data_IF_452363173480
#
_entry.id   IF_452363173480
#
_cell.length_a   1.000
_cell.length_b   1.000
_cell.length_c   1.000
_cell.angle_alpha   90.00
_cell.angle_beta   90.00
_cell.angle_gamma   90.00
#
_symmetry.space_group_name_H-M   'P 1'
#
loop_
_entity.id
_entity.type
_entity.pdbx_description
1 polymer ?
#
# COMPACT_ATOMS: atom_id res chain seq x y z
N UNK A 1 -11.28 -26.38 43.34
CA UNK A 1 -11.93 -24.62 43.12
C UNK A 1 -12.07 -24.79 41.42
N UNK A 2 -12.55 -25.20 40.11
CA UNK A 2 -14.17 -24.94 40.06
C UNK A 2 -13.76 -22.91 40.29
N UNK A 3 -14.04 -22.61 38.82
CA UNK A 3 -14.78 -21.62 38.41
C UNK A 3 -14.26 -21.02 37.21
N UNK A 4 -13.78 -22.05 35.46
CA UNK A 4 -15.44 -21.62 34.69
C UNK A 4 -16.14 -20.49 34.81
N UNK A 5 -15.68 -19.60 34.01
CA UNK A 5 -16.42 -18.30 33.78
C UNK A 5 -15.32 -17.21 33.27
N UNK A 6 -15.69 -17.48 32.04
CA UNK A 6 -16.11 -16.09 30.55
C UNK A 6 -16.32 -16.60 29.95
N UNK A 7 -16.89 -17.37 29.03
CA UNK A 7 -16.96 -17.93 27.98
C UNK A 7 -18.53 -17.92 27.74
N UNK A 8 -19.00 -16.36 27.72
CA UNK A 8 -20.59 -16.16 27.63
C UNK A 8 -20.12 -14.51 26.55
N UNK A 9 -19.51 -14.70 25.50
CA UNK A 9 -19.97 -13.79 24.64
C UNK A 9 -20.41 -14.06 23.28
N UNK A 10 -20.19 -15.70 23.18
CA UNK A 10 -20.21 -16.24 22.15
C UNK A 10 -21.82 -16.45 21.27
N UNK A 11 -23.05 -16.40 22.29
CA UNK A 11 -24.39 -17.10 22.00
C UNK A 11 -24.97 -15.56 21.53
N UNK A 12 -24.97 -14.92 21.88
CA UNK A 12 -25.50 -13.47 21.75
C UNK A 12 -25.62 -13.20 19.91
N UNK A 13 -24.48 -13.49 19.19
CA UNK A 13 -24.35 -13.05 17.67
C UNK A 13 -25.38 -14.04 16.95
N UNK A 14 -25.55 -15.59 17.66
CA UNK A 14 -26.26 -16.28 16.54
C UNK A 14 -27.80 -15.95 16.74
N UNK A 15 -28.29 -15.43 17.50
CA UNK A 15 -29.70 -15.19 17.52
C UNK A 15 -30.25 -13.84 16.80
N UNK A 16 -29.58 -13.37 15.75
CA UNK A 16 -29.49 -11.89 15.08
C UNK A 16 -30.30 -12.23 14.04
N UNK A 17 -29.80 -14.43 13.27
CA UNK A 17 -29.81 -14.48 12.04
C UNK A 17 -31.39 -15.78 11.71
N UNK A 18 -31.89 -15.49 12.91
CA UNK A 18 -33.45 -15.77 12.42
C UNK A 18 -34.34 -15.00 12.57
N UNK A 19 -34.73 -14.33 11.33
CA UNK A 19 -35.92 -14.05 10.17
C UNK A 19 -35.35 -12.75 9.59
N UNK A 20 -35.02 -13.50 8.70
CA UNK A 20 -35.70 -12.89 7.59
C UNK A 20 -35.30 -13.90 5.88
N UNK A 21 -35.93 -15.40 5.80
CA UNK A 21 -35.60 -15.81 4.32
C UNK A 21 -36.38 -14.50 2.82
N UNK A 22 -35.52 -13.95 2.74
CA UNK A 22 -36.06 -12.64 1.80
C UNK A 22 -34.88 -12.93 0.47
N UNK A 23 -35.21 -13.32 -0.46
CA UNK A 23 -34.69 -12.87 -1.67
C UNK A 23 -32.89 -12.95 -1.49
N UNK A 24 -32.41 -13.66 -2.48
CA UNK A 24 -31.69 -14.30 -3.81
C UNK A 24 -30.50 -12.97 -3.80
N UNK A 25 -29.43 -13.24 -3.49
CA UNK A 25 -28.22 -13.28 -3.93
C UNK A 25 -26.97 -13.89 -3.88
N UNK A 26 -26.18 -14.14 -4.71
CA UNK A 26 -25.10 -15.42 -4.35
C UNK A 26 -23.57 -14.59 -3.80
N UNK A 27 -23.69 -15.27 -2.45
CA UNK A 27 -22.59 -14.53 -1.60
C UNK A 27 -21.16 -15.01 -2.35
N UNK A 28 -21.09 -14.02 -3.35
CA UNK A 28 -19.95 -14.46 -4.09
C UNK A 28 -18.69 -14.01 -3.32
N UNK A 29 -17.82 -15.11 -2.64
CA UNK A 29 -16.54 -15.62 -2.52
C UNK A 29 -15.70 -14.49 -3.21
N UNK A 30 -14.88 -13.63 -2.63
CA UNK A 30 -14.74 -12.08 -2.95
C UNK A 30 -13.48 -13.13 -4.15
N UNK A 31 -13.41 -13.06 -5.33
CA UNK A 31 -12.58 -13.60 -6.35
C UNK A 31 -11.10 -13.32 -5.71
N UNK A 32 -10.00 -14.09 -6.21
CA UNK A 32 -8.67 -13.51 -5.78
C UNK A 32 -8.38 -12.18 -6.80
N UNK A 33 -8.68 -11.48 -8.20
CA UNK A 33 -8.57 -10.62 -8.43
C UNK A 33 -9.52 -9.24 -7.32
N UNK A 34 -10.86 -9.53 -6.94
CA UNK A 34 -11.43 -8.95 -6.09
C UNK A 34 -10.04 -8.47 -4.89
N UNK A 35 -9.95 -9.27 -3.73
CA UNK A 35 -8.86 -9.35 -2.68
C UNK A 35 -7.91 -8.77 -3.30
N UNK A 36 -6.83 -8.83 -4.43
CA UNK A 36 -5.88 -7.70 -5.26
C UNK A 36 -6.36 -6.50 -5.14
N UNK A 37 -7.46 -6.08 -6.18
CA UNK A 37 -7.83 -5.25 -5.90
C UNK A 37 -7.94 -3.91 -4.82
N UNK A 38 -8.80 -5.05 -3.65
CA UNK A 38 -8.84 -4.27 -2.19
C UNK A 38 -7.74 -4.20 -1.64
N UNK A 39 -6.37 -4.59 -2.06
CA UNK A 39 -4.99 -4.47 -1.11
C UNK A 39 -4.79 -3.55 -2.10
N UNK A 40 -4.65 -3.33 -3.56
CA UNK A 40 -4.12 -2.24 -3.78
C UNK A 40 -4.72 -0.87 -3.54
N UNK A 41 -5.77 -0.62 -3.42
CA UNK A 41 -7.01 0.24 -2.79
C UNK A 41 -6.37 0.66 -1.45
N UNK A 42 -6.22 -0.40 -0.43
CA UNK A 42 -5.53 0.01 1.10
C UNK A 42 -4.28 0.55 0.39
N UNK A 43 -3.36 -0.07 0.14
CA UNK A 43 -1.70 0.56 -0.06
C UNK A 43 -1.88 1.94 -0.77
N UNK A 44 -2.50 2.04 -2.24
CA UNK A 44 -2.90 3.79 -2.63
C UNK A 44 -3.19 4.54 -1.13
N UNK A 45 -4.28 4.19 -0.68
CA UNK A 45 -5.02 4.98 0.71
C UNK A 45 -3.43 5.48 2.02
N UNK A 46 -2.77 4.26 2.11
CA UNK A 46 -1.66 4.57 2.81
C UNK A 46 -0.46 5.08 2.19
N UNK A 47 -0.06 4.73 1.21
CA UNK A 47 0.63 5.81 0.18
C UNK A 47 0.07 7.40 0.35
N UNK A 48 -1.21 7.18 -0.46
CA UNK A 48 -1.60 8.71 0.00
C UNK A 48 -1.20 9.72 1.54
N UNK A 49 -1.52 8.93 2.40
CA UNK A 49 -1.29 9.61 4.13
C UNK A 49 0.05 9.50 3.76
N UNK A 50 0.96 8.95 3.38
CA UNK A 50 2.66 9.10 3.17
C UNK A 50 3.00 10.35 2.54
N UNK A 51 2.19 10.48 0.76
CA UNK A 51 2.41 11.70 0.48
C UNK A 51 2.16 12.55 1.07
N UNK A 52 1.22 12.68 1.92
CA UNK A 52 0.26 13.82 3.22
C UNK A 52 1.97 14.65 3.54
N UNK A 53 2.16 13.12 4.30
CA UNK A 53 3.45 13.83 5.11
C UNK A 53 4.28 14.29 4.50
N UNK A 54 5.06 13.72 3.75
CA UNK A 54 6.24 13.99 2.74
C UNK A 54 6.16 15.35 2.00
N UNK A 55 4.73 15.80 1.46
CA UNK A 55 4.82 16.77 0.99
C UNK A 55 4.64 18.00 2.47
N UNK A 56 4.59 18.27 3.45
CA UNK A 56 4.36 18.60 4.42
C UNK A 56 5.59 19.42 5.22
N UNK A 57 6.64 18.35 4.54
CA UNK A 57 8.26 18.80 5.06
C UNK A 57 9.21 19.14 4.37
N UNK A 58 9.07 20.77 4.69
CA UNK A 58 9.60 22.01 3.55
C UNK A 58 11.11 21.62 3.47
N UNK A 59 11.79 21.07 4.54
CA UNK A 59 13.23 20.72 4.54
C UNK A 59 13.37 19.70 2.79
N UNK A 60 12.33 18.54 2.96
CA UNK A 60 12.73 17.38 1.55
C UNK A 60 11.87 18.17 0.13
N UNK A 61 10.82 19.31 0.77
CA UNK A 61 10.05 19.81 -0.85
C UNK A 61 11.40 20.83 -1.43
N UNK A 62 12.31 21.63 -0.61
CA UNK A 62 13.46 22.42 -0.77
C UNK A 62 14.75 21.58 -1.79
N UNK A 63 14.79 20.59 -1.00
CA UNK A 63 15.46 19.88 -1.51
C UNK A 63 15.43 19.17 -3.05
N UNK A 64 13.86 19.01 -2.98
CA UNK A 64 13.71 17.92 -4.42
C UNK A 64 13.08 19.31 -5.45
N UNK A 65 13.39 20.46 -4.88
CA UNK A 65 12.86 21.85 -5.61
C UNK A 65 11.11 21.65 -6.06
N UNK A 66 10.71 21.11 -5.19
CA UNK A 66 9.56 21.14 -5.35
C UNK A 66 8.36 21.68 -4.61
N UNK A 67 7.54 22.49 -5.64
CA UNK A 67 6.12 23.35 -4.73
C UNK A 67 5.28 22.28 -3.91
N UNK A 68 4.94 23.04 -2.84
CA UNK A 68 4.14 22.42 -1.54
C UNK A 68 2.88 22.44 -2.60
N UNK A 69 2.31 22.88 -3.48
CA UNK A 69 1.20 23.04 -4.54
C UNK A 69 1.11 22.05 -5.23
N UNK A 70 2.79 21.52 -5.43
CA UNK A 70 2.46 20.26 -6.82
C UNK A 70 2.99 19.22 -6.30
N UNK A 71 3.24 18.98 -4.61
CA UNK A 71 3.94 18.34 -4.59
C UNK A 71 2.77 16.54 -4.36
N UNK A 72 1.62 17.06 -3.63
CA UNK A 72 0.75 16.08 -3.47
C UNK A 72 0.08 15.35 -4.56
N UNK A 73 0.19 15.98 -5.51
CA UNK A 73 -0.32 15.93 -6.83
C UNK A 73 0.56 14.77 -7.65
N UNK A 74 1.93 15.34 -8.00
CA UNK A 74 2.90 14.71 -8.35
C UNK A 74 3.63 13.70 -8.06
N UNK A 75 3.91 12.95 -6.37
CA UNK A 75 3.91 12.03 -5.84
C UNK A 75 2.71 11.00 -5.69
N UNK A 76 1.12 11.60 -5.57
CA UNK A 76 0.22 10.67 -5.77
C UNK A 76 0.06 10.05 -6.60
N UNK A 77 0.24 10.79 -8.11
CA UNK A 77 0.35 10.42 -9.47
C UNK A 77 1.54 9.30 -9.87
N UNK A 78 2.64 9.59 -9.29
CA UNK A 78 4.10 8.66 -9.40
C UNK A 78 3.64 7.45 -8.93
N UNK A 79 2.89 7.56 -7.36
CA UNK A 79 2.76 6.16 -6.79
C UNK A 79 1.90 5.73 -7.16
N UNK A 80 0.20 6.38 -7.86
CA UNK A 80 -0.58 5.33 -8.39
C UNK A 80 -0.01 4.87 -9.45
N UNK A 81 0.90 5.24 -10.32
CA UNK A 81 1.58 4.43 -11.34
C UNK A 81 2.38 3.79 -11.32
N UNK A 82 3.25 3.57 -9.77
CA UNK A 82 4.11 2.74 -9.36
C UNK A 82 3.37 0.97 -8.66
N UNK A 83 1.75 1.80 -8.15
CA UNK A 83 1.40 0.93 -7.89
C UNK A 83 0.36 -0.23 -9.01
N UNK A 84 0.18 0.37 -9.96
CA UNK A 84 -0.57 0.16 -11.21
C UNK A 84 0.74 -0.74 -12.18
N UNK A 85 1.78 0.14 -12.59
CA UNK A 85 2.92 -0.27 -13.60
C UNK A 85 3.88 -1.23 -12.75
N UNK A 86 4.18 -1.10 -11.92
CA UNK A 86 5.15 -1.99 -11.21
C UNK A 86 4.71 -2.73 -9.77
N UNK A 87 3.62 -2.47 -9.03
CA UNK A 87 3.43 -3.40 -8.20
C UNK A 87 2.21 -4.65 -8.36
N UNK A 88 1.20 -3.93 -9.14
CA UNK A 88 0.16 -4.82 -9.75
C UNK A 88 0.55 -5.71 -10.24
N UNK A 89 1.29 -5.85 -11.26
CA UNK A 89 1.85 -7.12 -12.24
C UNK A 89 1.95 -8.20 -11.37
N UNK A 90 3.12 -7.70 -10.60
CA UNK A 90 4.17 -8.32 -9.49
C UNK A 90 3.49 -9.21 -8.02
N UNK A 91 2.53 -8.50 -7.65
CA UNK A 91 1.73 -8.52 -6.42
C UNK A 91 1.67 -10.07 -6.21
N UNK A 92 1.06 -10.86 -7.29
CA UNK A 92 1.23 -12.35 -6.61
C UNK A 92 2.54 -12.61 -6.09
N UNK A 93 3.46 -12.58 -6.88
CA UNK A 93 5.27 -13.11 -6.66
C UNK A 93 5.59 -12.04 -5.56
N UNK A 94 5.11 -11.15 -4.59
CA UNK A 94 4.97 -10.45 -3.84
C UNK A 94 4.49 -11.20 -2.52
N UNK A 95 3.06 -11.34 -2.62
CA UNK A 95 2.75 -11.85 -1.87
C UNK A 95 3.22 -13.31 -1.29
N UNK A 96 3.58 -14.38 -2.45
CA UNK A 96 4.75 -15.00 -2.20
C UNK A 96 5.72 -15.41 -1.90
N UNK A 97 6.60 -14.19 -1.72
CA UNK A 97 8.01 -14.26 -1.42
C UNK A 97 8.37 -14.33 -0.01
N UNK A 98 7.59 -14.76 0.73
CA UNK A 98 7.86 -15.90 1.69
C UNK A 98 8.45 -17.08 1.28
N UNK A 99 7.70 -17.65 0.32
CA UNK A 99 8.40 -19.31 -0.02
C UNK A 99 9.70 -18.67 -1.09
N UNK A 100 9.91 -17.64 -1.04
CA UNK A 100 11.21 -17.34 -2.43
C UNK A 100 12.33 -17.59 -1.95
N UNK A 101 13.11 -18.43 -2.23
CA UNK A 101 14.93 -17.91 -2.09
C UNK A 101 15.12 -16.70 -2.20
N UNK A 102 15.97 -16.19 -1.58
CA UNK A 102 17.38 -14.85 -1.35
C UNK A 102 17.04 -14.48 -2.80
N UNK A 103 18.05 -15.11 -3.79
CA UNK A 103 18.37 -14.74 -5.40
C UNK A 103 16.84 -14.54 -6.27
N UNK A 104 15.53 -14.84 -6.08
CA UNK A 104 14.93 -14.71 -6.81
C UNK A 104 13.55 -13.80 -6.17
N UNK A 105 14.34 -13.61 -5.14
CA UNK A 105 13.14 -11.94 -3.93
C UNK A 105 14.34 -11.09 -4.12
N UNK A 106 15.55 -10.91 -4.80
CA UNK A 106 16.48 -10.20 -4.81
C UNK A 106 16.13 -9.18 -6.14
N UNK A 107 16.07 -10.24 -7.33
CA UNK A 107 15.67 -10.15 -8.67
C UNK A 107 13.90 -9.82 -8.84
N UNK A 108 13.27 -9.76 -8.08
CA UNK A 108 11.58 -9.59 -8.02
C UNK A 108 12.10 -8.11 -7.56
N UNK A 109 12.67 -7.40 -6.61
CA UNK A 109 13.23 -6.33 -5.48
C UNK A 109 12.97 -5.62 -6.20
N UNK A 110 14.69 -5.97 -7.58
CA UNK A 110 15.44 -5.05 -8.66
C UNK A 110 14.45 -4.84 -9.27
N UNK A 111 13.33 -5.83 -9.67
CA UNK A 111 12.66 -5.42 -11.19
C UNK A 111 11.89 -4.10 -11.19
N UNK A 112 11.45 -4.44 -9.23
CA UNK A 112 10.21 -3.75 -8.86
C UNK A 112 10.87 -2.07 -8.86
N UNK A 113 11.99 -1.98 -8.47
CA UNK A 113 12.79 -0.86 -7.66
C UNK A 113 13.28 -0.05 -9.35
N UNK A 114 13.60 -0.80 -10.11
CA UNK A 114 14.04 -0.56 -11.74
C UNK A 114 12.50 0.33 -12.26
N UNK A 115 11.14 -0.08 -11.97
CA UNK A 115 9.75 -0.16 -12.54
C UNK A 115 9.41 1.07 -11.57
N UNK A 116 9.70 1.38 -10.23
CA UNK A 116 9.80 2.59 -9.94
C UNK A 116 10.16 3.84 -10.01
N UNK A 117 11.67 3.32 -10.53
CA UNK A 117 12.97 4.14 -10.57
C UNK A 117 11.96 4.95 -12.19
N UNK A 118 11.82 4.24 -12.92
CA UNK A 118 11.64 4.73 -14.49
C UNK A 118 9.70 5.54 -14.44
N UNK A 119 9.37 5.51 -13.46
CA UNK A 119 8.30 5.80 -12.74
C UNK A 119 8.49 7.28 -12.32
N UNK A 120 9.03 7.55 -11.60
CA UNK A 120 9.60 8.28 -10.64
C UNK A 120 10.77 9.42 -11.92
N UNK A 121 11.44 9.21 -13.18
CA UNK A 121 11.91 9.66 -13.52
C UNK A 121 10.33 10.23 -14.52
N UNK A 122 9.69 9.80 -14.94
CA UNK A 122 8.43 9.88 -15.91
C UNK A 122 7.39 11.20 -15.25
N UNK A 123 7.48 11.22 -14.08
CA UNK A 123 7.00 12.29 -13.13
C UNK A 123 7.98 13.15 -12.58
N UNK A 124 8.74 13.66 -13.41
CA UNK A 124 9.81 14.64 -12.96
C UNK A 124 10.59 14.28 -12.13
N UNK A 125 10.85 13.42 -11.25
CA UNK A 125 11.09 12.92 -9.77
C UNK A 125 12.51 12.29 -10.31
N UNK A 126 13.52 12.75 -9.69
CA UNK A 126 15.07 11.98 -9.87
C UNK A 126 15.38 11.28 -8.71
N UNK A 127 14.83 9.79 -8.79
CA UNK A 127 14.86 8.87 -7.64
C UNK A 127 16.52 8.70 -6.78
N UNK A 128 17.16 8.94 -7.29
CA UNK A 128 18.91 9.50 -6.19
C UNK A 128 18.78 10.72 -5.82
N UNK A 129 18.08 11.95 -6.34
CA UNK A 129 17.92 13.13 -5.53
C UNK A 129 16.70 12.52 -4.05
N UNK A 130 15.70 12.29 -4.77
CA UNK A 130 14.63 11.87 -3.67
C UNK A 130 15.56 10.94 -2.69
N UNK A 131 16.16 10.31 -2.98
CA UNK A 131 16.88 9.56 -2.02
C UNK A 131 17.78 10.07 -0.83
N UNK A 132 18.84 11.32 -1.76
CA UNK A 132 19.23 12.04 -0.75
C UNK A 132 19.04 13.22 -0.29
N UNK A 133 17.64 13.81 -0.33
CA UNK A 133 17.03 14.52 0.23
C UNK A 133 16.12 14.37 1.40
N UNK A 134 15.51 13.11 1.20
CA UNK A 134 15.31 11.83 2.66
C UNK A 134 15.94 11.72 3.58
N UNK A 135 17.03 11.71 2.87
CA UNK A 135 17.92 11.46 3.85
C UNK A 135 18.45 12.33 4.86
N UNK A 136 18.29 13.71 3.71
CA UNK A 136 19.19 15.01 4.44
C UNK A 136 18.00 15.11 5.37
N UNK A 137 16.62 15.18 4.72
CA UNK A 137 15.54 15.42 5.56
C UNK A 137 15.20 14.67 6.95
N UNK A 138 15.41 14.01 7.67
CA UNK A 138 15.79 13.03 8.61
C UNK A 138 17.22 13.09 9.30
N UNK A 139 17.95 13.69 9.25
CA UNK A 139 19.60 14.09 9.76
C UNK A 139 19.25 15.92 10.15
N UNK A 140 18.15 16.12 9.82
CA UNK A 140 17.70 18.18 9.71
C UNK A 140 16.85 18.11 11.00
N UNK A 141 16.80 16.53 12.19
CA UNK A 141 15.75 16.89 13.02
C UNK A 141 16.53 17.02 14.77
#
# INVERSE_FOLDING_TARGET
MKLTGLFAAGALFLASMATTAAESDAAKKPSQQDMQAMMTQMMKQQAKQQVKQTCSNEALLSCMELSASSCEETMTNMMDDVLEKCITPNMQKLMAAKGMSKEERDALNKAVEDCANKASVEHGIDPEQAKQCSKKAQTAK
#
